data_IF_998167495367
#
_entry.id   IF_998167495367
#
_cell.length_a   1.000
_cell.length_b   1.000
_cell.length_c   1.000
_cell.angle_alpha   90.00
_cell.angle_beta   90.00
_cell.angle_gamma   90.00
#
_symmetry.space_group_name_H-M   'P 1'
#
loop_
_entity.id
_entity.type
_entity.pdbx_description
1 polymer ?
#
# COMPACT_ATOMS: atom_id res chain seq x y z
N UNK A 1 1.12 25.69 -20.06
CA UNK A 1 0.32 27.28 -19.84
C UNK A 1 1.26 28.32 -19.43
N UNK A 2 0.26 29.13 -20.66
CA UNK A 2 1.52 30.72 -19.57
C UNK A 2 1.24 31.44 -18.73
N UNK A 3 2.20 31.74 -18.05
CA UNK A 3 1.67 32.82 -16.80
C UNK A 3 0.54 33.58 -16.75
N UNK A 4 -0.16 33.91 -17.84
CA UNK A 4 -0.93 34.73 -17.58
C UNK A 4 -2.12 33.85 -17.27
N UNK A 5 -2.32 32.92 -18.04
CA UNK A 5 -3.55 31.42 -17.82
C UNK A 5 -3.84 30.91 -16.89
N UNK A 6 -2.17 30.95 -16.08
CA UNK A 6 -2.02 30.15 -14.36
C UNK A 6 -2.66 31.42 -13.51
N UNK A 7 -2.59 32.99 -13.88
CA UNK A 7 -3.25 33.51 -12.82
C UNK A 7 -4.20 33.87 -12.94
N UNK A 8 -4.85 33.49 -14.20
CA UNK A 8 -6.42 33.68 -14.10
C UNK A 8 -7.11 32.22 -13.86
N UNK A 9 -6.28 31.45 -13.60
CA UNK A 9 -7.19 29.64 -13.61
C UNK A 9 -6.85 29.87 -11.74
N UNK A 10 -6.16 30.54 -11.02
CA UNK A 10 -6.00 30.69 -9.72
C UNK A 10 -6.93 31.66 -8.94
N UNK A 11 -7.51 32.50 -9.90
CA UNK A 11 -8.26 33.69 -9.34
C UNK A 11 -9.37 33.28 -9.50
N UNK A 12 -9.64 32.21 -10.61
CA UNK A 12 -10.98 31.47 -10.58
C UNK A 12 -11.32 30.36 -9.72
N UNK A 13 -10.30 29.50 -9.47
CA UNK A 13 -9.94 29.04 -8.18
C UNK A 13 -10.48 29.32 -6.97
N UNK A 14 -9.87 30.55 -6.55
CA UNK A 14 -9.93 31.25 -5.48
C UNK A 14 -11.52 31.70 -4.95
N UNK A 15 -12.20 32.39 -6.17
CA UNK A 15 -13.45 32.62 -5.99
C UNK A 15 -14.27 31.79 -6.09
N UNK A 16 -14.32 30.33 -6.85
CA UNK A 16 -15.01 29.18 -6.44
C UNK A 16 -14.74 28.36 -5.21
N UNK A 17 -13.88 28.59 -4.48
CA UNK A 17 -13.46 27.37 -3.36
C UNK A 17 -13.31 28.46 -2.04
N UNK A 18 -13.41 29.96 -2.02
CA UNK A 18 -12.57 30.55 -1.22
C UNK A 18 -11.48 30.53 -0.52
N UNK A 19 -11.43 31.54 0.96
CA UNK A 19 -10.20 31.29 1.33
C UNK A 19 -9.69 30.15 2.02
N UNK A 20 -10.58 29.08 2.48
CA UNK A 20 -10.40 27.67 2.95
C UNK A 20 -10.21 27.17 2.09
N UNK A 21 -9.92 27.16 1.09
CA UNK A 21 -10.07 26.16 -0.16
C UNK A 21 -9.05 25.86 -1.34
N UNK A 22 -8.50 27.22 -1.39
CA UNK A 22 -6.86 27.26 -1.90
C UNK A 22 -5.69 27.84 -1.53
N UNK A 23 -5.10 27.12 -1.37
CA UNK A 23 -3.42 27.56 -0.67
C UNK A 23 -2.64 28.36 -2.41
N UNK A 24 -2.12 29.42 -1.97
CA UNK A 24 -0.95 30.08 -3.27
C UNK A 24 0.16 30.60 -2.21
N UNK A 25 0.09 30.78 -0.81
CA UNK A 25 1.04 31.03 -0.45
C UNK A 25 2.53 29.76 -0.33
N UNK A 26 3.60 30.43 -0.56
CA UNK A 26 4.81 29.08 -0.38
C UNK A 26 4.84 28.24 0.72
N UNK A 27 5.02 29.00 2.14
CA UNK A 27 4.78 28.31 2.91
C UNK A 27 3.68 26.94 3.16
N UNK A 28 2.47 27.17 2.91
CA UNK A 28 1.23 26.65 3.06
C UNK A 28 1.44 25.59 1.86
N UNK A 29 2.31 25.64 0.57
CA UNK A 29 2.14 25.24 -0.80
C UNK A 29 2.88 23.98 -0.22
N UNK A 30 4.45 24.44 0.19
CA UNK A 30 5.18 23.40 0.94
C UNK A 30 5.60 22.29 0.89
N UNK A 31 4.35 22.03 2.01
CA UNK A 31 4.29 20.02 2.51
C UNK A 31 3.07 19.19 1.71
N UNK A 32 2.40 20.23 0.42
CA UNK A 32 2.19 19.09 -0.69
C UNK A 32 3.14 18.94 -2.00
N UNK A 33 3.65 19.77 -1.64
CA UNK A 33 5.19 19.91 -2.98
C UNK A 33 5.65 18.50 -3.05
N UNK A 34 6.38 17.91 -1.99
CA UNK A 34 7.18 16.82 -2.08
C UNK A 34 6.43 15.63 -1.73
N UNK A 35 7.03 14.59 -2.07
CA UNK A 35 6.48 13.33 -1.84
C UNK A 35 7.28 12.49 -0.27
N UNK A 36 6.88 11.72 0.52
CA UNK A 36 6.99 11.36 2.06
C UNK A 36 8.26 11.36 2.37
N UNK A 37 9.09 10.43 0.66
CA UNK A 37 10.47 9.71 1.12
C UNK A 37 11.61 11.45 0.10
N UNK A 38 11.00 12.29 0.21
CA UNK A 38 11.53 13.50 -0.48
C UNK A 38 12.37 13.41 -1.83
N UNK A 39 11.97 12.68 -2.80
CA UNK A 39 12.68 12.13 -3.80
C UNK A 39 12.11 13.06 -4.91
N UNK A 40 10.78 13.70 -5.15
CA UNK A 40 10.38 14.14 -5.84
C UNK A 40 9.51 15.68 -5.25
N UNK A 41 10.39 16.28 -5.84
CA UNK A 41 10.28 18.41 -4.98
C UNK A 41 9.61 18.14 -6.13
N UNK A 42 8.45 18.51 -6.19
CA UNK A 42 7.67 19.35 -7.09
C UNK A 42 7.95 21.16 -7.00
N UNK A 43 7.00 21.63 -7.70
CA UNK A 43 6.31 23.08 -7.51
C UNK A 43 5.21 23.44 -8.28
N UNK A 44 3.93 23.11 -7.19
CA UNK A 44 2.61 23.47 -8.43
C UNK A 44 1.95 24.73 -8.42
N UNK A 45 1.41 25.12 -9.18
CA UNK A 45 1.02 26.64 -9.39
C UNK A 45 -0.09 27.07 -8.26
N UNK A 46 -0.82 25.83 -7.14
CA UNK A 46 -1.75 26.20 -5.97
C UNK A 46 -1.99 24.55 -5.56
N UNK A 47 -2.85 24.82 -4.10
CA UNK A 47 -3.40 23.84 -4.08
C UNK A 47 -4.82 24.11 -3.78
N UNK A 48 -5.79 23.42 -4.79
CA UNK A 48 -7.02 23.37 -4.29
C UNK A 48 -7.57 22.05 -3.47
N UNK A 49 -8.23 22.70 -2.40
CA UNK A 49 -8.99 21.84 -1.12
C UNK A 49 -10.19 21.75 -0.89
N UNK A 50 -11.09 21.51 -2.13
CA UNK A 50 -12.65 21.55 -2.22
C UNK A 50 -12.90 20.59 -0.67
N UNK A 51 -14.26 20.93 -0.56
CA UNK A 51 -14.99 20.31 0.34
C UNK A 51 -16.15 19.60 0.20
N UNK A 52 -16.51 19.46 -1.05
CA UNK A 52 -16.93 18.65 -1.84
C UNK A 52 -16.97 17.99 -2.95
N UNK A 53 -17.69 17.06 -3.34
CA UNK A 53 -17.78 16.26 -4.43
C UNK A 53 -18.16 17.36 -5.83
N UNK A 54 -18.95 18.17 -5.49
CA UNK A 54 -19.23 19.32 -6.74
C UNK A 54 -18.48 20.05 -6.68
N UNK A 55 -17.65 20.37 -5.67
CA UNK A 55 -16.23 21.54 -5.41
C UNK A 55 -15.22 20.40 -6.41
N UNK A 56 -15.16 19.86 -6.19
CA UNK A 56 -13.68 19.04 -7.14
C UNK A 56 -14.43 18.90 -8.44
N UNK A 57 -15.31 18.35 -8.75
CA UNK A 57 -16.20 18.65 -10.37
C UNK A 57 -15.83 19.87 -11.17
N UNK A 58 -15.96 21.02 -10.13
CA UNK A 58 -15.71 22.21 -10.53
C UNK A 58 -13.92 22.67 -11.18
N UNK A 59 -13.40 22.14 -9.68
CA UNK A 59 -12.26 22.33 -10.02
C UNK A 59 -11.47 21.76 -11.05
N UNK A 60 -12.23 20.26 -11.30
CA UNK A 60 -11.50 19.82 -12.70
C UNK A 60 -11.79 20.54 -13.61
N UNK A 61 -13.22 21.13 -14.45
CA UNK A 61 -13.53 21.83 -15.10
C UNK A 61 -12.77 23.28 -15.49
N UNK A 62 -12.71 23.50 -14.23
CA UNK A 62 -11.76 24.70 -14.40
C UNK A 62 -9.82 24.48 -14.87
N UNK A 63 -9.34 24.05 -14.31
CA UNK A 63 -8.48 22.98 -14.65
C UNK A 63 -8.49 22.47 -16.03
N UNK A 64 -9.31 21.77 -16.70
CA UNK A 64 -9.49 21.49 -18.36
C UNK A 64 -9.34 22.37 -19.03
N UNK A 65 -10.40 23.74 -18.41
CA UNK A 65 -10.58 24.82 -19.79
C UNK A 65 -9.33 25.53 -19.71
N UNK A 66 -8.44 26.07 -18.63
CA UNK A 66 -7.36 26.53 -18.19
C UNK A 66 -6.02 25.51 -18.78
N UNK A 67 -6.22 24.14 -19.19
CA UNK A 67 -5.46 23.17 -19.96
C UNK A 67 -4.06 22.81 -18.57
N UNK A 68 -4.28 22.83 -17.20
CA UNK A 68 -3.86 22.62 -16.24
C UNK A 68 -4.16 21.19 -16.17
N UNK A 69 -2.93 20.64 -15.56
CA UNK A 69 -2.92 19.43 -15.13
C UNK A 69 -3.13 19.33 -13.42
N UNK A 70 -3.77 18.30 -13.20
CA UNK A 70 -4.51 18.22 -11.62
C UNK A 70 -3.50 16.18 -10.80
N UNK A 71 -2.63 17.01 -10.00
CA UNK A 71 -2.53 15.83 -9.29
C UNK A 71 -2.91 15.42 -8.03
N UNK A 72 -4.07 14.39 -7.58
CA UNK A 72 -5.05 13.94 -6.98
C UNK A 72 -3.87 14.09 -5.22
N UNK A 73 -4.53 14.26 -3.89
CA UNK A 73 -3.61 14.02 -2.63
C UNK A 73 -4.54 13.83 -1.99
N UNK A 74 -3.92 12.48 -1.45
CA UNK A 74 -4.70 12.39 -0.16
C UNK A 74 -3.59 12.50 1.34
N UNK A 75 -3.74 11.65 1.89
CA UNK A 75 -2.25 11.71 3.14
C UNK A 75 -0.82 12.13 2.46
N UNK A 76 -0.71 12.12 1.48
CA UNK A 76 0.56 12.03 0.62
C UNK A 76 1.84 11.13 1.77
N UNK A 77 0.97 9.61 1.84
CA UNK A 77 2.06 8.83 2.45
C UNK A 77 3.11 7.82 1.57
N UNK A 78 2.55 7.86 0.01
CA UNK A 78 2.60 6.88 -0.75
C UNK A 78 4.65 7.01 -1.32
N UNK A 79 4.75 6.14 -0.83
CA UNK A 79 6.25 5.25 -1.67
C UNK A 79 6.93 6.08 -2.44
N UNK A 80 5.97 5.82 -3.70
CA UNK A 80 6.46 5.93 -5.16
C UNK A 80 6.41 7.48 -5.79
N UNK A 81 6.00 8.33 -5.18
CA UNK A 81 5.64 9.62 -5.34
C UNK A 81 4.65 9.99 -6.60
N UNK A 82 3.20 9.13 -6.30
CA UNK A 82 2.56 8.86 -7.01
C UNK A 82 1.55 10.59 -7.07
N UNK A 83 2.00 11.03 -6.08
CA UNK A 83 1.05 12.63 -4.87
C UNK A 83 1.99 13.56 -5.09
N UNK A 84 2.73 13.17 -6.14
CA UNK A 84 4.00 14.95 -5.96
C UNK A 84 3.80 15.17 -7.32
N UNK A 85 3.63 16.88 -7.45
CA UNK A 85 3.63 17.18 -8.55
C UNK A 85 5.10 17.32 -9.05
N UNK A 86 4.67 18.11 -10.63
CA UNK A 86 6.35 18.55 -11.29
C UNK A 86 7.08 19.48 -10.94
N UNK A 87 7.93 19.78 -11.43
CA UNK A 87 9.08 21.50 -10.96
C UNK A 87 8.35 22.61 -12.00
N UNK A 88 7.45 22.31 -12.82
CA UNK A 88 6.91 23.15 -13.90
C UNK A 88 6.56 24.18 -13.31
N UNK A 89 5.66 24.47 -12.28
CA UNK A 89 4.56 25.35 -11.33
C UNK A 89 3.35 25.44 -11.94
N UNK A 90 2.63 24.55 -12.85
CA UNK A 90 1.73 24.81 -13.94
C UNK A 90 0.63 23.46 -13.65
N UNK A 91 0.86 22.61 -12.87
CA UNK A 91 -0.08 21.91 -12.08
C UNK A 91 -0.62 22.26 -10.59
N UNK A 92 -2.09 21.92 -10.67
CA UNK A 92 -2.84 21.95 -9.60
C UNK A 92 -2.64 20.92 -9.02
N UNK A 93 -2.53 20.78 -7.48
CA UNK A 93 -2.27 19.81 -6.10
C UNK A 93 -3.76 19.86 -6.17
N UNK A 94 -4.49 18.67 -6.01
CA UNK A 94 -6.39 18.73 -5.42
C UNK A 94 -5.96 17.68 -4.29
N UNK A 95 -6.13 18.47 -3.15
CA UNK A 95 -5.95 18.04 -2.08
C UNK A 95 -7.23 17.53 -1.03
N UNK A 96 -7.80 16.03 -1.26
CA UNK A 96 -8.89 15.57 -0.64
C UNK A 96 -9.13 15.83 0.97
N UNK A 97 -8.41 16.58 1.58
CA UNK A 97 -7.80 16.50 3.07
C UNK A 97 -9.39 17.46 4.05
N UNK A 98 -9.95 18.43 2.66
CA UNK A 98 -11.55 19.07 3.39
C UNK A 98 -12.63 18.02 3.75
N UNK A 99 -12.55 16.86 2.83
CA UNK A 99 -13.74 15.89 2.58
C UNK A 99 -13.01 14.58 3.11
N UNK A 100 -14.00 14.82 4.48
CA UNK A 100 -13.03 13.79 5.89
C UNK A 100 -13.91 12.91 6.32
N UNK A 101 -15.35 13.42 6.46
CA UNK A 101 -16.55 13.03 6.75
C UNK A 101 -17.11 11.04 6.17
N UNK A 102 -17.41 10.74 7.34
CA UNK A 102 -18.05 9.15 7.23
C UNK A 102 -19.65 9.45 7.27
N UNK A 103 -19.89 9.31 6.15
CA UNK A 103 -21.05 9.20 5.25
C UNK A 103 -22.22 8.36 6.25
N UNK A 104 -22.06 6.85 6.68
CA UNK A 104 -22.64 5.67 7.22
C UNK A 104 -21.91 4.38 7.85
N UNK A 105 -22.30 4.43 8.36
CA UNK A 105 -21.31 2.81 8.60
C UNK A 105 -23.30 2.21 9.54
N UNK A 106 -22.88 1.00 8.32
CA UNK A 106 -24.15 -0.45 8.61
C UNK A 106 -23.28 -1.45 9.32
N UNK A 107 -23.76 -1.88 10.47
CA UNK A 107 -22.84 -2.77 11.21
C UNK A 107 -23.88 -4.52 10.78
N UNK A 108 -25.07 -4.60 10.23
CA UNK A 108 -25.49 -5.35 10.00
C UNK A 108 -25.17 -6.11 8.34
N UNK A 109 -24.95 -4.71 7.51
CA UNK A 109 -24.70 -4.71 6.23
C UNK A 109 -23.16 -5.29 6.12
N UNK A 110 -22.75 -4.93 7.08
CA UNK A 110 -20.93 -5.36 7.21
C UNK A 110 -20.40 -3.92 6.32
N UNK A 111 -20.91 -2.84 6.57
CA UNK A 111 -20.20 -1.36 5.20
C UNK A 111 -19.79 -0.30 5.98
N UNK A 112 -19.19 0.14 5.25
CA UNK A 112 -18.83 1.80 5.91
C UNK A 112 -18.69 2.73 4.67
N UNK A 113 -19.42 3.84 4.41
CA UNK A 113 -18.94 4.91 3.87
C UNK A 113 -18.32 5.89 4.04
N UNK A 114 -17.06 6.30 3.61
CA UNK A 114 -16.41 7.43 3.96
C UNK A 114 -16.10 8.12 2.71
N UNK A 115 -15.80 9.43 3.45
CA UNK A 115 -14.96 9.91 2.16
C UNK A 115 -13.70 10.33 1.58
N UNK A 116 -13.00 10.98 0.61
CA UNK A 116 -11.77 10.04 0.25
C UNK A 116 -10.25 11.10 1.42
N UNK A 117 -10.62 11.77 1.97
CA UNK A 117 -10.38 12.66 2.42
C UNK A 117 -10.08 12.46 3.97
N UNK A 118 -11.29 11.02 4.39
CA UNK A 118 -11.51 10.43 5.83
C UNK A 118 -9.83 9.60 5.97
N UNK A 119 -9.29 9.94 7.28
CA UNK A 119 -8.22 9.22 7.39
C UNK A 119 -8.86 8.01 8.43
N UNK A 120 -7.65 6.91 7.55
CA UNK A 120 -8.00 5.25 7.02
C UNK A 120 -8.30 4.30 8.75
N UNK A 121 -7.64 5.64 10.11
CA UNK A 121 -7.55 4.99 11.21
C UNK A 121 -9.00 6.02 12.08
N UNK A 122 -9.56 6.94 11.73
CA UNK A 122 -10.58 7.45 11.83
C UNK A 122 -11.68 6.69 11.33
N UNK A 123 -11.71 5.94 10.38
CA UNK A 123 -12.50 4.97 9.59
C UNK A 123 -12.33 3.62 10.05
N UNK A 124 -11.40 3.09 10.30
CA UNK A 124 -11.43 1.78 11.51
C UNK A 124 -11.99 2.04 12.71
N UNK A 125 -11.88 3.16 13.59
CA UNK A 125 -12.03 3.58 14.77
C UNK A 125 -13.51 3.72 14.89
N UNK A 126 -14.28 4.05 13.90
CA UNK A 126 -15.63 4.15 13.80
C UNK A 126 -16.03 2.92 13.49
N UNK A 127 -15.68 1.80 13.08
CA UNK A 127 -16.36 0.65 12.24
C UNK A 127 -15.80 0.09 13.99
N UNK A 128 -14.69 0.26 14.70
CA UNK A 128 -14.60 -0.45 15.94
C UNK A 128 -15.49 0.12 16.75
N UNK A 129 -16.17 1.32 16.99
CA UNK A 129 -17.48 1.82 18.14
C UNK A 129 -18.64 1.26 17.67
N UNK A 130 -19.05 0.12 16.22
CA UNK A 130 -20.01 -0.99 16.05
C UNK A 130 -19.72 -2.33 16.47
N UNK A 131 -18.10 -2.61 16.87
CA UNK A 131 -17.77 -3.88 17.18
C UNK A 131 -17.66 -4.62 15.76
N UNK A 132 -16.64 -3.62 14.82
CA UNK A 132 -16.68 -4.46 13.51
C UNK A 132 -15.69 -4.03 13.22
N UNK A 133 -14.76 -4.19 12.41
CA UNK A 133 -12.95 -4.01 11.99
C UNK A 133 -13.23 -3.80 10.12
N UNK A 134 -12.64 -2.74 10.32
CA UNK A 134 -12.41 -2.29 8.34
C UNK A 134 -10.88 -3.06 8.40
N UNK A 135 -10.77 -4.24 7.99
CA UNK A 135 -9.54 -5.12 7.61
C UNK A 135 -8.59 -4.45 6.72
N UNK A 136 -8.76 -3.05 6.59
CA UNK A 136 -7.22 -2.51 6.19
C UNK A 136 -6.77 -1.62 7.00
N UNK A 137 -4.90 -2.54 7.23
CA UNK A 137 -4.31 -2.05 7.80
C UNK A 137 -2.50 -2.46 7.83
N UNK A 138 -1.75 -0.89 7.32
CA UNK A 138 -0.45 -0.94 6.93
C UNK A 138 0.38 0.61 8.20
N UNK A 139 1.52 0.73 8.13
CA UNK A 139 2.13 1.53 9.20
C UNK A 139 1.37 2.63 8.99
N UNK A 140 1.13 3.06 8.07
CA UNK A 140 0.97 4.83 7.55
C UNK A 140 -0.65 5.11 7.96
N UNK A 141 -1.49 3.62 8.34
CA UNK A 141 -3.00 4.31 8.68
C UNK A 141 -3.37 5.07 9.48
N UNK A 142 -2.67 6.28 10.44
CA UNK A 142 -2.72 7.28 11.03
C UNK A 142 -3.01 8.73 10.25
N UNK A 143 -2.32 8.53 8.75
CA UNK A 143 -2.53 9.40 8.29
C UNK A 143 -2.40 9.12 6.48
N UNK A 144 -2.84 8.32 6.30
CA UNK A 144 -3.57 7.86 4.99
C UNK A 144 -4.65 8.00 5.00
N UNK A 145 -5.03 8.50 3.85
CA UNK A 145 -6.22 8.79 3.92
C UNK A 145 -7.37 7.57 2.77
N UNK A 146 -8.58 7.64 2.89
CA UNK A 146 -9.19 6.75 2.32
C UNK A 146 -8.94 6.48 0.50
N UNK A 147 -9.64 7.61 0.11
CA UNK A 147 -9.17 8.32 -1.79
C UNK A 147 -7.94 7.32 -1.97
N UNK A 148 -6.61 7.58 -1.04
CA UNK A 148 -5.78 7.54 -1.47
C UNK A 148 -5.34 6.08 -1.45
N UNK A 149 -5.92 5.32 0.10
CA UNK A 149 -5.70 3.84 0.03
C UNK A 149 -6.27 3.01 -0.95
N UNK A 150 -7.71 3.79 -1.75
CA UNK A 150 -8.29 2.53 -2.68
C UNK A 150 -7.42 2.98 -4.23
N UNK A 151 -6.81 4.50 -4.14
CA UNK A 151 -6.47 4.72 -5.73
C UNK A 151 -4.82 4.52 -5.69
N UNK A 152 -4.20 3.74 -4.56
CA UNK A 152 -3.15 2.64 -4.25
C UNK A 152 -3.43 1.17 -4.44
N UNK A 153 -4.95 0.90 -4.11
CA UNK A 153 -4.98 -0.24 -3.79
C UNK A 153 -4.25 -1.01 -2.81
N UNK A 154 -3.82 -0.57 -1.66
CA UNK A 154 -3.31 -0.32 -0.75
C UNK A 154 -3.55 -1.88 0.11
N UNK A 155 -1.99 -2.59 0.38
CA UNK A 155 -2.17 -4.32 0.82
C UNK A 155 -2.29 -3.83 2.35
N UNK A 156 -1.60 -4.75 2.85
CA UNK A 156 -0.52 -4.68 4.55
C UNK A 156 -0.64 -5.80 5.13
N UNK A 157 -1.08 -5.92 6.48
CA UNK A 157 -0.70 -7.40 7.30
C UNK A 157 -1.80 -8.39 7.04
N UNK A 158 -3.05 -7.42 6.60
CA UNK A 158 -4.54 -8.55 6.97
C UNK A 158 -4.98 -8.72 5.29
N UNK A 159 -3.69 -9.05 4.24
CA UNK A 159 -4.31 -9.18 2.92
C UNK A 159 -4.30 -10.84 2.94
N UNK A 160 -3.76 -11.38 3.26
CA UNK A 160 -4.14 -13.15 3.13
C UNK A 160 -4.99 -13.46 3.40
N UNK A 161 -5.86 -12.37 4.49
CA UNK A 161 -7.59 -13.09 5.25
C UNK A 161 -8.28 -12.12 4.08
N UNK A 162 -8.06 -11.01 4.18
CA UNK A 162 -9.18 -9.98 3.64
C UNK A 162 -9.05 -9.52 2.10
N UNK A 163 -7.89 -10.54 1.88
CA UNK A 163 -7.31 -9.15 0.04
C UNK A 163 -6.85 -7.90 0.07
N UNK A 164 -6.29 -7.47 -0.49
CA UNK A 164 -6.39 -6.14 -0.41
C UNK A 164 -7.43 -4.99 -0.81
N UNK A 165 -7.18 -3.86 -0.66
CA UNK A 165 -8.28 -2.77 -0.60
C UNK A 165 -8.91 -2.90 -2.06
N UNK A 166 -8.46 -3.28 -2.89
CA UNK A 166 -9.80 -4.01 -4.22
C UNK A 166 -10.93 -5.16 -3.68
N UNK A 167 -10.56 -5.75 -3.13
CA UNK A 167 -11.81 -6.90 -1.98
C UNK A 167 -12.44 -6.87 -1.70
N UNK A 168 -11.90 -5.20 -0.75
CA UNK A 168 -12.87 -4.51 0.27
C UNK A 168 -13.54 -3.33 -0.67
N UNK A 169 -13.30 -2.73 -1.42
CA UNK A 169 -14.33 -1.45 -2.16
C UNK A 169 -15.30 -2.22 -2.99
N UNK A 170 -16.94 -1.99 -1.93
CA UNK A 170 -17.86 -1.95 -2.48
C UNK A 170 -18.70 -1.46 -3.13
N UNK A 171 -18.08 0.49 -3.45
CA UNK A 171 -18.84 1.12 -4.38
C UNK A 171 -18.31 2.35 -4.36
N UNK A 172 -17.77 3.39 -5.57
CA UNK A 172 -17.10 4.51 -5.52
C UNK A 172 -17.97 5.24 -5.81
N UNK A 173 -17.58 6.79 -5.35
CA UNK A 173 -17.84 8.18 -6.23
C UNK A 173 -16.90 8.55 -6.50
N UNK A 174 -16.80 9.05 -8.09
CA UNK A 174 -15.36 9.49 -9.34
C UNK A 174 -16.25 10.25 -9.78
N UNK A 175 -14.67 11.48 -9.52
CA UNK A 175 -14.97 12.71 -10.45
C UNK A 175 -14.28 11.92 -11.90
N UNK A 176 -14.86 12.42 -13.09
CA UNK A 176 -13.67 11.95 -14.20
C UNK A 176 -13.23 13.26 -14.51
N UNK A 177 -12.14 13.34 -15.40
CA UNK A 177 -11.64 14.38 -16.34
C UNK A 177 -12.28 15.42 -17.14
N UNK A 178 -14.06 15.17 -17.39
CA UNK A 178 -14.49 15.92 -18.07
C UNK A 178 -14.93 16.65 -16.92
N UNK A 179 -15.13 16.72 -15.73
CA UNK A 179 -15.95 17.17 -14.49
C UNK A 179 -17.46 16.22 -13.88
N UNK A 180 -17.57 15.49 -15.02
CA UNK A 180 -18.83 14.77 -14.80
C UNK A 180 -18.46 13.68 -13.43
N UNK A 181 -20.08 13.57 -12.45
CA UNK A 181 -19.63 12.82 -10.87
C UNK A 181 -20.61 11.28 -11.17
N UNK A 182 -19.55 10.33 -11.25
CA UNK A 182 -20.08 9.03 -11.55
C UNK A 182 -20.62 8.42 -10.22
N UNK A 183 -21.87 8.55 -9.21
CA UNK A 183 -22.51 8.45 -8.19
C UNK A 183 -22.38 6.97 -7.94
N UNK A 184 -21.93 5.85 -7.91
CA UNK A 184 -22.27 4.12 -7.54
C UNK A 184 -21.63 4.37 -6.14
N UNK A 185 -21.81 4.71 -5.37
CA UNK A 185 -22.04 4.22 -3.70
C UNK A 185 -23.03 3.24 -3.20
N UNK A 186 -22.77 2.33 -4.12
CA UNK A 186 -23.89 1.10 -3.51
C UNK A 186 -23.17 0.03 -2.79
N UNK A 187 -24.00 -0.32 -1.61
CA UNK A 187 -23.22 -1.32 -0.55
C UNK A 187 -23.84 -2.86 -0.87
N UNK A 188 -23.62 -3.15 -2.42
CA UNK A 188 -24.03 -4.18 -2.33
C UNK A 188 -22.55 -5.55 -2.81
N UNK A 189 -23.31 -6.86 -2.54
CA UNK A 189 -22.03 -7.99 -2.41
C UNK A 189 -22.15 -8.34 -3.61
N UNK A 190 -23.81 -8.11 -4.19
CA UNK A 190 -23.82 -8.72 -5.84
C UNK A 190 -24.48 -7.58 -6.52
N UNK A 191 -23.56 -7.11 -7.42
CA UNK A 191 -23.98 -6.28 -8.25
C UNK A 191 -23.32 -6.80 -9.75
N UNK A 192 -24.14 -7.45 -10.68
CA UNK A 192 -23.60 -7.62 -11.87
C UNK A 192 -24.78 -7.08 -12.88
N UNK A 193 -25.13 -5.94 -12.72
CA UNK A 193 -25.98 -4.89 -13.53
C UNK A 193 -24.92 -4.03 -14.41
N UNK A 194 -24.11 -4.81 -15.25
CA UNK A 194 -23.55 -3.60 -16.00
C UNK A 194 -21.77 -4.17 -16.06
N UNK A 195 -20.66 -3.33 -16.29
CA UNK A 195 -19.45 -3.50 -15.94
C UNK A 195 -18.96 -2.76 -14.84
N UNK A 196 -18.24 -3.77 -14.11
CA UNK A 196 -17.73 -3.21 -12.74
C UNK A 196 -16.53 -2.53 -12.76
N UNK A 197 -16.95 -1.27 -13.39
CA UNK A 197 -16.40 -0.02 -13.96
C UNK A 197 -15.38 0.58 -12.55
N UNK A 198 -15.60 0.58 -11.21
CA UNK A 198 -15.03 0.60 -9.78
C UNK A 198 -14.17 0.53 -10.00
N UNK A 199 -13.52 -0.92 -10.55
CA UNK A 199 -12.67 -1.56 -10.88
C UNK A 199 -11.42 -1.11 -11.45
N UNK A 200 -11.33 0.41 -12.55
CA UNK A 200 -10.67 0.90 -12.64
C UNK A 200 -9.79 1.85 -12.24
N UNK A 201 -10.40 2.42 -10.94
CA UNK A 201 -10.61 3.89 -10.18
C UNK A 201 -9.50 2.98 -9.40
N UNK A 202 -9.86 1.89 -8.63
CA UNK A 202 -8.70 0.70 -8.27
C UNK A 202 -7.41 0.61 -8.11
N UNK A 203 -6.60 1.21 -7.63
CA UNK A 203 -4.94 1.05 -7.82
C UNK A 203 -4.64 1.88 -9.35
N UNK A 204 -5.65 2.69 -9.65
CA UNK A 204 -5.08 3.79 -10.14
C UNK A 204 -4.15 5.02 -10.13
N UNK A 205 -4.13 5.18 -9.26
CA UNK A 205 -3.11 6.19 -8.25
C UNK A 205 -3.57 7.56 -8.99
N UNK A 206 -5.00 8.34 -9.31
CA UNK A 206 -5.41 9.22 -9.49
C UNK A 206 -5.49 9.38 -11.17
N UNK A 207 -4.69 8.64 -11.53
CA UNK A 207 -4.26 8.70 -13.52
C UNK A 207 -5.59 8.84 -13.90
N UNK A 208 -7.08 7.91 -13.89
CA UNK A 208 -8.18 7.91 -14.43
C UNK A 208 -9.39 8.70 -13.73
N UNK A 209 -9.25 8.84 -12.87
CA UNK A 209 -10.70 9.87 -11.84
C UNK A 209 -9.88 9.95 -10.79
N UNK A 210 -10.72 11.30 -9.91
CA UNK A 210 -10.69 11.52 -8.40
C UNK A 210 -11.60 10.73 -7.77
N UNK A 211 -11.02 10.17 -6.92
CA UNK A 211 -12.13 9.16 -5.97
C UNK A 211 -12.58 9.86 -4.78
N UNK A 212 -13.86 10.45 -4.58
CA UNK A 212 -14.58 11.52 -3.64
C UNK A 212 -15.23 10.57 -2.48
N UNK A 213 -15.27 9.31 -2.36
CA UNK A 213 -16.14 8.66 -1.34
C UNK A 213 -15.73 6.86 -2.08
N UNK A 214 -16.02 6.01 -1.12
CA UNK A 214 -16.16 5.27 -1.14
C UNK A 214 -16.91 4.13 0.01
N UNK A 215 -17.61 3.09 -0.55
CA UNK A 215 -18.21 2.08 0.07
C UNK A 215 -17.20 1.06 0.22
N UNK A 216 -16.87 0.79 1.36
CA UNK A 216 -15.73 -0.08 1.86
C UNK A 216 -16.30 -1.46 2.84
N UNK A 217 -16.27 -2.47 2.76
CA UNK A 217 -16.69 -3.45 3.47
C UNK A 217 -16.13 -3.68 4.66
N UNK A 218 -16.63 -4.10 6.05
CA UNK A 218 -16.59 -4.44 7.03
C UNK A 218 -16.27 -5.99 7.19
N UNK A 219 -15.90 -6.68 8.35
CA UNK A 219 -16.04 -7.76 9.16
C UNK A 219 -16.45 -8.06 10.09
N UNK A 220 -16.62 -9.10 10.77
CA UNK A 220 -16.93 -9.19 12.43
C UNK A 220 -15.60 -9.22 13.41
N UNK A 221 -15.19 -8.60 14.52
CA UNK A 221 -14.73 -8.33 14.85
C UNK A 221 -14.34 -9.47 15.95
N UNK A 222 -12.79 -10.43 15.60
CA UNK A 222 -12.34 -11.14 15.91
C UNK A 222 -12.67 -11.43 18.13
N UNK A 223 -12.77 -12.70 18.69
CA UNK A 223 -12.94 -12.75 20.27
C UNK A 223 -11.42 -13.39 20.25
N UNK A 224 -11.05 -14.24 19.57
CA UNK A 224 -9.63 -14.80 19.69
C UNK A 224 -8.81 -14.33 18.67
N UNK A 225 -7.39 -14.33 19.25
CA UNK A 225 -6.16 -14.00 18.62
C UNK A 225 -5.34 -14.83 19.09
N UNK A 226 -4.83 -15.47 18.30
CA UNK A 226 -3.38 -16.42 18.36
C UNK A 226 -2.14 -16.38 17.57
N UNK A 227 -1.10 -15.40 18.61
CA UNK A 227 0.33 -14.83 17.87
C UNK A 227 1.19 -15.61 18.31
N UNK A 228 2.22 -16.25 17.30
CA UNK A 228 3.20 -16.81 17.52
C UNK A 228 4.49 -16.42 16.92
N UNK A 229 5.52 -16.77 17.49
CA UNK A 229 7.07 -16.73 16.52
C UNK A 229 7.58 -17.63 16.52
N UNK A 230 8.29 -18.43 15.50
CA UNK A 230 8.56 -19.73 15.10
C UNK A 230 10.07 -19.38 14.88
N UNK A 231 11.48 -20.07 15.20
CA UNK A 231 12.32 -19.87 14.62
C UNK A 231 12.50 -21.00 13.26
N UNK A 232 12.48 -21.04 12.38
CA UNK A 232 13.02 -22.02 11.13
C UNK A 232 13.82 -22.06 10.68
N UNK A 233 14.53 -23.57 9.96
CA UNK A 233 15.59 -22.88 9.74
C UNK A 233 15.99 -22.46 7.88
N UNK A 234 15.30 -22.62 7.39
CA UNK A 234 14.94 -22.12 5.73
C UNK A 234 13.30 -21.64 5.41
N UNK A 235 13.93 -20.95 4.65
CA UNK A 235 12.19 -20.75 3.38
C UNK A 235 11.45 -21.86 3.57
N UNK A 236 11.99 -22.83 2.57
CA UNK A 236 11.65 -24.25 2.46
C UNK A 236 10.69 -24.33 3.55
N UNK A 237 11.16 -24.84 4.82
CA UNK A 237 10.62 -25.21 6.22
C UNK A 237 9.47 -24.08 6.66
N UNK A 238 9.64 -22.97 6.52
CA UNK A 238 8.59 -21.29 6.57
C UNK A 238 6.98 -22.03 5.37
N UNK A 239 7.34 -23.14 4.13
CA UNK A 239 6.42 -22.77 3.47
C UNK A 239 6.01 -23.69 3.68
N UNK A 240 6.38 -24.98 4.15
CA UNK A 240 5.84 -26.15 5.31
C UNK A 240 5.04 -25.87 5.78
N UNK A 241 5.27 -25.06 6.69
CA UNK A 241 4.98 -24.45 8.39
C UNK A 241 3.44 -23.44 7.36
N UNK A 242 3.45 -22.58 6.45
CA UNK A 242 2.38 -22.16 5.99
C UNK A 242 1.38 -23.06 5.60
N UNK A 243 1.85 -24.17 4.60
CA UNK A 243 0.87 -25.15 4.32
C UNK A 243 -0.03 -25.91 5.31
N UNK A 244 1.10 -26.05 6.71
CA UNK A 244 0.07 -26.59 7.76
C UNK A 244 -0.63 -25.61 8.10
N UNK A 245 -0.49 -24.36 8.63
CA UNK A 245 -1.16 -23.77 8.95
C UNK A 245 -2.36 -23.24 8.33
N UNK A 246 -2.17 -23.03 6.96
CA UNK A 246 -3.36 -23.34 6.10
C UNK A 246 -4.78 -24.62 5.76
N UNK A 247 -3.94 -25.70 6.07
CA UNK A 247 -4.64 -26.81 6.58
C UNK A 247 -5.70 -27.03 7.89
N UNK A 248 -4.46 -26.79 8.94
CA UNK A 248 -5.45 -26.81 10.14
C UNK A 248 -6.44 -25.51 10.58
N UNK A 249 -5.77 -24.18 10.12
CA UNK A 249 -6.38 -22.94 10.57
C UNK A 249 -7.06 -21.97 9.76
N UNK A 250 -7.15 -22.32 8.60
CA UNK A 250 -8.00 -22.24 7.62
C UNK A 250 -7.77 -20.70 7.21
N UNK A 251 -9.12 -19.72 6.94
CA UNK A 251 -9.34 -18.39 7.38
C UNK A 251 -9.26 -17.96 8.24
N UNK A 252 -8.56 -18.59 9.59
CA UNK A 252 -8.51 -17.94 10.34
C UNK A 252 -6.92 -17.20 10.63
N UNK A 253 -6.21 -17.73 9.48
CA UNK A 253 -4.94 -17.05 9.09
C UNK A 253 -4.62 -15.38 8.80
N UNK A 254 -4.53 -14.16 9.85
CA UNK A 254 -4.98 -13.20 9.26
C UNK A 254 -3.71 -12.45 9.00
N UNK A 255 -2.37 -12.94 9.19
CA UNK A 255 -0.95 -12.79 9.34
C UNK A 255 0.02 -13.77 9.02
N UNK A 256 1.42 -13.94 8.28
CA UNK A 256 2.36 -15.05 7.72
C UNK A 256 3.49 -13.98 7.39
N UNK A 257 4.27 -13.59 8.23
CA UNK A 257 5.22 -13.01 8.38
C UNK A 257 6.71 -13.83 7.88
N UNK A 258 7.78 -13.95 6.93
CA UNK A 258 9.06 -14.40 6.87
C UNK A 258 9.75 -13.05 7.47
N UNK A 259 10.84 -13.90 8.12
CA UNK A 259 11.44 -12.40 8.91
C UNK A 259 13.39 -12.80 8.96
N UNK A 260 14.04 -13.00 8.15
CA UNK A 260 15.48 -13.22 7.94
C UNK A 260 16.08 -12.95 9.38
N UNK A 261 17.11 -13.93 9.69
CA UNK A 261 17.99 -13.16 10.83
C UNK A 261 18.75 -12.06 11.04
N UNK A 262 19.02 -11.73 10.22
CA UNK A 262 19.65 -10.61 9.65
C UNK A 262 18.95 -9.33 10.20
N UNK A 263 17.50 -9.56 9.74
CA UNK A 263 16.06 -8.37 10.10
C UNK A 263 16.39 -8.12 11.73
N UNK A 264 16.09 -9.47 12.73
CA UNK A 264 16.40 -9.18 14.36
C UNK A 264 17.40 -9.00 14.41
N UNK A 265 18.53 -9.31 14.16
CA UNK A 265 19.43 -8.58 14.81
C UNK A 265 19.98 -6.97 14.51
N UNK A 266 19.60 -6.75 13.19
CA UNK A 266 19.57 -5.21 12.76
C UNK A 266 18.09 -4.50 14.31
N UNK A 267 17.63 -4.97 14.71
CA UNK A 267 16.46 -4.64 15.65
C UNK A 267 17.28 -4.60 16.83
N UNK A 268 17.88 -5.65 17.37
CA UNK A 268 18.60 -5.83 18.50
C UNK A 268 19.41 -5.16 18.71
N UNK A 269 20.39 -4.75 17.38
CA UNK A 269 21.82 -3.76 17.46
C UNK A 269 20.93 -2.93 17.82
N UNK A 270 19.89 -2.39 17.01
CA UNK A 270 19.39 -0.62 17.45
C UNK A 270 18.50 -0.30 18.15
N UNK A 271 18.41 -1.36 19.62
CA UNK A 271 17.38 -0.45 20.74
C UNK A 271 16.54 -1.23 20.49
N UNK A 272 15.86 -1.96 19.20
CA UNK A 272 14.43 -2.80 19.35
C UNK A 272 14.45 -3.36 20.36
N UNK A 273 13.16 -3.97 20.54
CA UNK A 273 12.42 -5.26 21.41
C UNK A 273 13.41 -6.68 21.61
N UNK A 274 13.42 -7.03 22.64
CA UNK A 274 14.01 -8.10 23.30
C UNK A 274 13.50 -9.55 22.08
N UNK A 275 14.28 -10.38 21.02
CA UNK A 275 13.70 -11.25 20.76
C UNK A 275 13.62 -12.46 21.14
N UNK A 276 12.63 -13.49 21.73
CA UNK A 276 12.14 -14.22 23.19
C UNK A 276 13.19 -15.41 22.56
N UNK A 277 13.51 -15.60 21.46
CA UNK A 277 13.88 -16.77 20.56
C UNK A 277 15.12 -16.89 20.91
N UNK A 278 16.31 -17.56 20.48
CA UNK A 278 17.63 -17.63 20.55
C UNK A 278 18.18 -17.34 19.08
N UNK A 279 18.84 -16.88 18.34
CA UNK A 279 19.67 -16.63 17.36
C UNK A 279 19.23 -18.11 16.26
N UNK A 280 18.44 -17.51 14.84
CA UNK A 280 17.97 -18.52 13.61
C UNK A 280 18.27 -18.10 12.53
N UNK A 281 18.67 -18.77 11.38
CA UNK A 281 18.56 -17.76 10.20
C UNK A 281 17.04 -17.24 9.43
N UNK A 282 16.32 -18.03 9.82
CA UNK A 282 14.86 -17.20 9.89
C UNK A 282 13.61 -17.33 10.59
N UNK A 283 12.63 -16.62 10.55
CA UNK A 283 11.46 -16.69 11.50
C UNK A 283 10.45 -16.68 10.76
N UNK A 284 9.43 -17.00 11.76
CA UNK A 284 8.08 -16.86 11.43
C UNK A 284 7.38 -16.45 12.25
N UNK A 285 6.21 -15.07 11.89
CA UNK A 285 5.84 -14.39 12.69
C UNK A 285 4.15 -14.71 12.59
N UNK A 286 3.11 -15.78 12.55
CA UNK A 286 1.83 -16.05 12.26
C UNK A 286 1.27 -15.52 13.60
N UNK A 287 -0.03 -14.52 12.67
CA UNK A 287 -1.61 -14.76 13.53
C UNK A 287 -2.44 -15.07 12.98
N UNK A 288 -3.40 -15.95 13.85
CA UNK A 288 -4.43 -16.32 13.45
C UNK A 288 -5.32 -15.78 14.88
N UNK A 289 -6.62 -15.10 13.67
CA UNK A 289 -7.88 -14.47 14.45
C UNK A 289 -9.48 -15.43 13.86
N UNK A 290 -10.39 -15.75 14.95
CA UNK A 290 -11.41 -16.46 15.00
C UNK A 290 -12.40 -16.07 16.28
N UNK A 291 -13.73 -16.20 15.86
CA UNK A 291 -14.81 -15.78 17.01
C UNK A 291 -15.22 -16.58 17.41
N UNK A 292 -14.15 -18.43 17.37
CA UNK A 292 -14.18 -19.39 17.75
C UNK A 292 -13.38 -19.84 18.54
N UNK A 293 -13.75 -20.62 20.37
CA UNK A 293 -12.62 -20.67 21.23
C UNK A 293 -11.58 -21.45 21.07
N UNK A 294 -12.49 -22.79 20.23
CA UNK A 294 -10.61 -23.46 20.09
C UNK A 294 -9.51 -22.77 19.33
N UNK A 295 -9.88 -21.72 18.90
CA UNK A 295 -8.26 -21.42 17.90
C UNK A 295 -6.80 -21.42 18.87
N UNK A 296 -7.25 -21.28 20.19
CA UNK A 296 -5.89 -21.32 20.52
C UNK A 296 -5.37 -22.77 20.47
N UNK A 297 -6.03 -23.60 20.85
CA UNK A 297 -5.81 -24.98 20.80
C UNK A 297 -5.53 -25.24 19.43
N UNK A 298 -6.14 -24.77 18.63
CA UNK A 298 -5.86 -25.54 17.17
C UNK A 298 -4.18 -24.75 16.69
N UNK A 299 -4.22 -23.52 17.20
CA UNK A 299 -2.74 -23.13 16.57
C UNK A 299 -1.56 -23.82 18.29
N UNK A 300 -2.00 -24.37 19.37
CA UNK A 300 -0.43 -24.47 19.61
C UNK A 300 -0.05 -26.47 18.78
N UNK A 301 -1.23 -26.75 18.42
CA UNK A 301 -1.73 -27.78 17.51
C UNK A 301 -0.38 -27.78 16.26
N UNK A 302 -0.69 -26.77 15.71
CA UNK A 302 0.02 -26.00 14.13
C UNK A 302 1.74 -26.15 14.82
N UNK A 303 1.90 -25.25 16.39
CA UNK A 303 3.15 -25.59 16.65
C UNK A 303 3.98 -26.86 16.92
N UNK A 304 3.02 -27.19 17.72
CA UNK A 304 3.64 -28.85 18.19
C UNK A 304 3.95 -29.92 16.99
N UNK A 305 3.20 -29.64 15.44
CA UNK A 305 3.46 -30.68 14.40
C UNK A 305 4.43 -29.68 13.63
N UNK A 306 4.94 -28.44 13.90
CA UNK A 306 5.71 -28.13 13.38
C UNK A 306 7.18 -28.45 14.00
N UNK A 307 7.51 -28.42 15.21
CA UNK A 307 8.50 -28.55 15.99
C UNK A 307 8.70 -30.02 15.92
N UNK A 308 7.46 -31.04 15.86
CA UNK A 308 8.00 -32.68 15.98
C UNK A 308 8.14 -33.41 14.35
N UNK A 309 7.80 -31.94 13.15
CA UNK A 309 8.38 -32.60 11.74
C UNK A 309 9.77 -31.68 11.51
N UNK A 310 10.19 -30.74 12.46
CA UNK A 310 11.72 -30.34 12.42
C UNK A 310 11.51 -28.80 11.03
N UNK A 311 10.45 -28.53 10.91
CA UNK A 311 9.95 -27.27 10.17
C UNK A 311 10.10 -26.07 11.26
N UNK A 312 10.07 -26.07 12.41
CA UNK A 312 10.42 -25.14 13.53
C UNK A 312 11.32 -25.86 14.39
N UNK A 313 12.21 -24.89 14.67
CA UNK A 313 13.51 -25.52 15.46
C UNK A 313 13.00 -24.62 16.85
N UNK A 314 12.45 -23.79 17.10
CA UNK A 314 11.71 -23.53 18.66
C UNK A 314 10.60 -22.36 18.40
N UNK A 315 10.03 -22.04 19.03
CA UNK A 315 8.71 -21.11 18.80
C UNK A 315 8.26 -20.74 20.65
N UNK A 316 7.44 -19.78 20.26
CA UNK A 316 6.95 -18.96 21.50
C UNK A 316 4.96 -18.54 21.16
N UNK A 317 4.45 -19.24 21.76
CA UNK A 317 2.77 -18.29 21.50
C UNK A 317 2.62 -17.38 22.64
N UNK A 318 2.07 -16.19 22.45
CA UNK A 318 1.87 -15.24 22.95
C UNK A 318 0.63 -15.76 23.92
N UNK A 319 0.74 -15.58 25.32
CA UNK A 319 -0.11 -15.53 26.34
C UNK A 319 -1.25 -14.40 26.60
N UNK A 320 -0.52 -13.26 26.50
CA UNK A 320 -1.14 -12.13 26.45
C UNK A 320 -0.99 -11.07 24.80
N UNK A 321 -2.06 -10.16 25.18
CA UNK A 321 -2.09 -8.96 23.89
C UNK A 321 -0.62 -8.25 24.38
N UNK A 322 0.06 -8.52 25.55
CA UNK A 322 1.35 -7.35 25.50
C UNK A 322 2.29 -8.33 24.99
N UNK A 323 2.14 -9.94 25.25
CA UNK A 323 3.65 -10.68 24.55
C UNK A 323 3.29 -10.37 22.79
N UNK A 324 1.75 -10.36 22.61
CA UNK A 324 1.33 -10.56 21.10
C UNK A 324 1.90 -9.19 20.93
N UNK A 325 2.05 -7.80 21.11
CA UNK A 325 2.20 -6.67 21.13
C UNK A 325 3.84 -6.74 21.00
N UNK A 326 4.22 -7.08 21.55
CA UNK A 326 5.92 -7.39 21.59
C UNK A 326 6.54 -8.17 20.53
N UNK A 327 5.65 -9.56 20.13
CA UNK A 327 5.90 -10.08 18.84
C UNK A 327 6.31 -9.44 17.82
N UNK A 328 5.01 -8.86 17.42
CA UNK A 328 4.71 -7.73 16.38
C UNK A 328 5.85 -6.44 16.48
N UNK A 329 6.06 -5.65 17.47
CA UNK A 329 7.28 -4.70 17.50
C UNK A 329 8.76 -5.21 16.89
N UNK A 330 8.96 -6.68 17.33
CA UNK A 330 9.90 -7.04 16.19
C UNK A 330 10.07 -6.97 15.09
N UNK A 331 8.52 -7.24 14.26
CA UNK A 331 8.38 -7.08 12.84
C UNK A 331 8.61 -5.94 12.15
N UNK A 332 7.91 -4.46 13.47
CA UNK A 332 7.85 -3.32 12.97
C UNK A 332 9.13 -2.44 12.62
N UNK A 333 9.71 -3.03 13.61
CA UNK A 333 10.89 -2.41 14.04
C UNK A 333 12.22 -2.59 12.84
N UNK A 334 11.39 -3.19 11.91
CA UNK A 334 12.58 -3.62 10.90
C UNK A 334 12.99 -2.25 9.65
N UNK A 335 12.02 -2.24 9.55
CA UNK A 335 11.90 -0.76 8.77
C UNK A 335 13.15 0.41 9.43
N UNK A 336 13.01 0.77 10.77
CA UNK A 336 13.94 2.00 11.57
C UNK A 336 14.83 1.18 11.51
N UNK A 337 15.15 0.11 12.02
CA UNK A 337 16.43 -0.51 12.33
C UNK A 337 17.56 -0.51 10.94
N UNK A 338 16.92 -0.83 10.26
CA UNK A 338 17.45 -0.32 8.74
C UNK A 338 17.88 0.39 8.10
N UNK A 339 17.21 1.38 8.52
CA UNK A 339 17.55 2.54 8.18
C UNK A 339 19.13 3.59 8.95
N UNK A 340 18.70 3.29 10.03
CA UNK A 340 19.58 3.18 11.21
C UNK A 340 21.42 2.55 11.05
N UNK A 341 21.23 1.05 10.39
CA UNK A 341 22.16 0.43 9.60
C UNK A 341 22.96 1.20 8.50
N UNK A 342 22.06 1.69 7.85
CA UNK A 342 22.74 2.24 6.58
C UNK A 342 21.95 2.71 4.89
N UNK A 343 22.45 2.40 4.01
CA UNK A 343 21.99 3.35 2.43
C UNK A 343 21.25 1.72 2.52
N UNK A 344 20.01 1.48 2.45
CA UNK A 344 18.91 0.57 1.84
C UNK A 344 18.67 1.21 0.70
N UNK A 345 18.53 -0.23 0.22
CA UNK A 345 17.77 0.12 -1.09
C UNK A 345 16.23 -0.82 -1.13
N UNK A 346 15.38 -0.39 -1.75
CA UNK A 346 14.04 -1.07 -0.90
C UNK A 346 13.15 -1.34 -1.77
N UNK A 347 12.82 -2.65 -1.99
CA UNK A 347 11.97 -3.78 -3.05
C UNK A 347 10.74 -3.94 -1.91
N UNK A 348 9.69 -3.69 -2.37
CA UNK A 348 8.81 -4.41 -2.58
C UNK A 348 7.94 -5.08 -3.94
N UNK A 349 8.09 -6.60 -3.71
CA UNK A 349 7.81 -6.99 -4.66
C UNK A 349 6.78 -8.28 -4.34
N UNK A 350 6.63 -9.04 -5.21
CA UNK A 350 5.64 -10.34 -4.79
C UNK A 350 5.76 -11.22 -6.17
N UNK A 351 5.92 -12.56 -5.94
CA UNK A 351 6.59 -13.87 -6.60
C UNK A 351 5.22 -14.82 -5.80
N UNK A 352 4.79 -15.93 -6.58
CA UNK A 352 4.05 -16.87 -6.65
C UNK A 352 4.10 -18.08 -4.80
N UNK A 353 3.68 -17.89 -3.76
CA UNK A 353 3.88 -18.58 -2.49
C UNK A 353 4.81 -19.03 -2.51
N UNK A 354 4.28 -20.01 -3.58
CA UNK A 354 5.30 -21.44 -3.54
C UNK A 354 6.47 -21.71 -4.09
N UNK A 355 6.94 -20.26 -4.97
CA UNK A 355 8.48 -19.84 -5.43
C UNK A 355 8.85 -19.04 -4.52
N UNK A 356 8.74 -18.55 -3.62
CA UNK A 356 9.33 -17.85 -2.54
C UNK A 356 11.05 -18.04 -1.90
N UNK A 357 10.89 -19.45 -1.92
CA UNK A 357 11.95 -19.94 -1.16
C UNK A 357 12.95 -19.96 -2.57
N UNK A 358 12.66 -20.18 -3.57
CA UNK A 358 13.57 -20.39 -4.66
C UNK A 358 14.24 -19.17 -5.59
N UNK A 359 12.73 -17.99 -5.19
CA UNK A 359 12.82 -16.76 -5.07
C UNK A 359 14.43 -16.52 -4.61
N UNK A 360 14.08 -16.08 -3.17
CA UNK A 360 15.42 -15.82 -2.68
C UNK A 360 16.63 -16.38 -2.50
N UNK A 361 16.96 -17.45 -2.99
CA UNK A 361 18.05 -17.89 -3.14
C UNK A 361 18.26 -17.87 -4.57
N UNK A 362 17.60 -17.28 -5.48
CA UNK A 362 18.08 -16.86 -6.75
C UNK A 362 18.43 -15.03 -6.87
N UNK A 363 17.65 -14.82 -6.13
CA UNK A 363 18.21 -12.91 -5.82
C UNK A 363 19.72 -12.98 -5.04
N UNK A 364 19.33 -14.04 -4.01
CA UNK A 364 20.86 -13.79 -3.29
C UNK A 364 21.98 -14.04 -4.07
N UNK A 365 21.66 -15.07 -4.96
CA UNK A 365 23.40 -15.24 -5.83
C UNK A 365 23.33 -14.61 -7.23
N UNK A 366 22.29 -13.86 -7.15
CA UNK A 366 22.62 -12.97 -8.27
C UNK A 366 23.11 -11.48 -7.46
N UNK A 367 22.75 -11.29 -6.96
CA UNK A 367 23.51 -10.00 -5.80
C UNK A 367 24.79 -10.13 -5.54
N UNK A 368 25.24 -11.39 -5.12
CA UNK A 368 26.47 -12.00 -4.55
C UNK A 368 27.27 -12.03 -5.89
N UNK A 369 26.99 -12.20 -7.46
CA UNK A 369 27.72 -12.42 -8.77
C UNK A 369 27.74 -10.92 -9.31
N UNK A 370 26.85 -10.21 -9.09
CA UNK A 370 27.03 -8.92 -9.55
C UNK A 370 26.67 -7.63 -9.04
N UNK A 371 26.64 -7.73 -7.76
CA UNK A 371 26.79 -6.50 -6.72
C UNK A 371 27.94 -7.29 -5.51
N UNK A 372 29.28 -7.24 -5.50
CA UNK A 372 30.12 -8.16 -4.35
C UNK A 372 29.80 -7.65 -3.11
N UNK A 373 29.48 -7.54 -1.60
CA UNK A 373 29.32 -6.61 -0.66
C UNK A 373 27.87 -6.57 -0.43
N UNK A 374 27.43 -6.31 -1.08
CA UNK A 374 25.62 -5.78 -0.77
C UNK A 374 24.94 -7.15 0.12
N UNK A 375 24.23 -6.46 1.12
CA UNK A 375 23.85 -7.34 2.15
C UNK A 375 21.88 -7.72 1.78
N UNK A 376 21.52 -8.65 1.51
CA UNK A 376 19.91 -8.84 1.24
C UNK A 376 19.52 -8.70 2.68
N UNK A 377 18.47 -7.79 2.74
CA UNK A 377 17.54 -8.16 4.04
C UNK A 377 16.02 -8.06 3.90
N UNK A 378 15.70 -10.07 3.59
CA UNK A 378 14.47 -10.23 3.43
C UNK A 378 13.57 -10.77 4.61
N UNK A 379 12.16 -9.87 4.56
CA UNK A 379 11.16 -9.83 5.31
C UNK A 379 9.93 -9.64 4.56
N UNK A 380 8.98 -10.56 5.19
CA UNK A 380 7.28 -9.55 4.81
C UNK A 380 6.73 -10.77 4.69
N UNK A 381 5.42 -10.67 4.26
CA UNK A 381 3.95 -11.12 4.15
C UNK A 381 4.35 -12.45 3.54
N UNK A 382 4.71 -13.54 3.68
CA UNK A 382 4.94 -14.83 3.10
C UNK A 382 3.58 -15.59 2.65
N UNK A 383 2.53 -15.19 3.54
CA UNK A 383 1.42 -15.51 3.23
C UNK A 383 0.49 -15.05 1.89
N UNK A 384 0.68 -14.08 1.50
CA UNK A 384 0.30 -13.40 0.32
C UNK A 384 1.03 -13.04 -1.21
N UNK A 385 2.61 -13.88 -0.42
CA UNK A 385 3.40 -13.70 -1.82
C UNK A 385 4.17 -12.47 -1.88
N UNK A 386 3.89 -11.39 -0.44
CA UNK A 386 4.37 -9.90 -0.66
C UNK A 386 6.41 -10.19 -0.07
N UNK A 387 7.14 -9.82 -0.56
CA UNK A 387 8.86 -9.99 0.09
C UNK A 387 9.61 -8.75 -0.45
N UNK A 388 9.51 -8.10 0.89
CA UNK A 388 10.46 -6.75 1.00
C UNK A 388 11.84 -6.90 0.99
N UNK A 389 12.32 -7.15 -0.05
CA UNK A 389 13.81 -7.57 -0.42
C UNK A 389 14.72 -6.58 -0.92
N UNK A 390 14.78 -6.28 0.71
CA UNK A 390 15.62 -4.88 0.72
C UNK A 390 17.06 -5.24 0.69
N UNK A 391 17.77 -4.28 -0.02
CA UNK A 391 19.68 -4.44 -0.01
C UNK A 391 20.20 -3.44 0.48
N UNK A 392 20.65 -3.81 1.99
CA UNK A 392 22.11 -2.85 2.01
C UNK A 392 23.07 -2.73 1.37
N UNK A 393 23.01 -1.75 0.44
CA UNK A 393 24.43 -1.52 -1.26
C UNK A 393 25.49 -0.93 0.01
N UNK A 394 26.39 -1.25 -1.16
CA UNK A 394 27.92 -0.19 -0.55
C UNK A 394 28.02 1.17 -1.35
N UNK A 395 28.62 1.88 -0.54
CA UNK A 395 28.72 3.62 -1.19
C UNK A 395 28.74 3.61 -2.81
N UNK A 396 29.37 2.41 -2.91
CA UNK A 396 29.78 2.70 -4.53
C UNK A 396 28.74 2.22 -5.49
N UNK A 397 27.72 1.06 -4.94
CA UNK A 397 26.63 0.82 -5.18
C UNK A 397 25.29 1.91 -5.72
N UNK A 398 25.29 1.55 -7.10
CA UNK A 398 24.14 2.77 -7.51
C UNK A 398 22.55 1.97 -7.37
N UNK A 399 21.80 2.60 -6.64
CA UNK A 399 20.29 1.97 -6.20
C UNK A 399 19.74 1.66 -7.71
N UNK A 400 19.62 2.28 -8.70
CA UNK A 400 19.22 1.57 -10.07
C UNK A 400 20.14 0.13 -10.61
N UNK A 401 21.01 -0.10 -10.24
CA UNK A 401 21.86 -1.45 -10.56
C UNK A 401 21.70 -1.81 -9.50
N UNK A 402 21.51 -2.25 -8.03
CA UNK A 402 20.55 -2.87 -7.34
C UNK A 402 19.18 -2.93 -8.06
N UNK A 403 18.18 -2.10 -8.20
CA UNK A 403 16.94 -2.52 -8.72
C UNK A 403 16.93 -3.07 -9.82
N UNK A 404 18.02 -3.16 -10.96
CA UNK A 404 17.90 -4.06 -12.00
C UNK A 404 18.17 -5.49 -11.80
N UNK A 405 19.23 -5.44 -10.58
CA UNK A 405 19.11 -7.38 -10.31
C UNK A 405 18.44 -7.78 -9.77
N UNK A 406 17.84 -7.19 -8.90
CA UNK A 406 16.67 -8.02 -7.88
C UNK A 406 15.17 -7.25 -9.16
N UNK A 407 14.95 -7.01 -9.48
CA UNK A 407 13.63 -6.68 -10.55
C UNK A 407 13.67 -7.50 -12.17
N UNK A 408 15.04 -7.80 -12.52
CA UNK A 408 14.87 -9.27 -13.19
C UNK A 408 15.21 -10.39 -12.38
N UNK A 409 15.26 -10.71 -11.34
CA UNK A 409 15.13 -11.83 -10.92
C UNK A 409 13.26 -12.18 -10.56
N UNK A 410 13.00 -11.40 -9.75
CA UNK A 410 11.71 -11.21 -10.02
C UNK A 410 11.25 -11.38 -11.49
N UNK A 411 10.84 -10.72 -12.46
CA UNK A 411 10.49 -11.29 -13.79
C UNK A 411 10.70 -12.43 -13.65
N UNK A 412 11.68 -12.97 -13.47
CA UNK A 412 12.14 -14.75 -13.97
C UNK A 412 10.99 -15.74 -13.05
N UNK A 413 10.64 -15.17 -12.39
CA UNK A 413 10.01 -15.72 -11.42
C UNK A 413 8.25 -15.30 -11.78
N UNK A 414 7.88 -14.91 -12.42
CA UNK A 414 6.47 -14.14 -13.02
C UNK A 414 5.78 -13.26 -12.03
N UNK A 415 6.77 -12.67 -11.11
CA UNK A 415 6.54 -12.00 -10.23
C UNK A 415 6.50 -10.33 -10.42
N UNK A 416 5.82 -9.35 -9.51
CA UNK A 416 5.37 -8.46 -9.38
C UNK A 416 6.80 -7.11 -9.06
N UNK A 417 7.24 -6.28 -9.36
CA UNK A 417 8.13 -4.93 -8.87
C UNK A 417 7.51 -4.31 -8.09
N UNK A 418 6.57 -4.55 -8.04
CA UNK A 418 5.31 -3.67 -6.63
C UNK A 418 4.32 -4.17 -6.51
N UNK A 419 4.34 -4.87 -4.89
CA UNK A 419 3.29 -5.12 -4.35
C UNK A 419 2.31 -4.43 -3.77
N UNK A 420 2.57 -3.25 -3.13
CA UNK A 420 1.84 -2.80 -2.53
C UNK A 420 1.82 -1.25 -2.85
N UNK A 421 3.09 -0.89 -3.34
CA UNK A 421 3.79 0.97 -2.85
C UNK A 421 3.10 1.35 -4.00
N UNK A 422 2.28 0.45 -5.42
CA UNK A 422 2.09 1.08 -5.99
C UNK A 422 3.37 1.88 -7.47
N UNK A 423 3.00 1.94 -8.91
CA UNK A 423 4.08 2.50 -9.31
C UNK A 423 4.53 4.05 -9.05
N UNK A 424 3.31 4.88 -9.28
CA UNK A 424 4.07 6.43 -9.41
C UNK A 424 4.41 7.14 -10.59
N UNK A 425 5.65 7.82 -9.91
CA UNK A 425 6.29 8.05 -10.89
C UNK A 425 7.54 7.60 -11.16
N UNK A 426 7.78 7.14 -9.83
CA UNK A 426 8.92 6.19 -9.43
C UNK A 426 9.77 5.17 -10.48
N UNK A 427 8.77 3.91 -10.55
CA UNK A 427 8.70 2.93 -11.19
C UNK A 427 7.85 3.51 -12.98
N UNK A 428 7.68 4.17 -13.07
CA UNK A 428 6.31 3.95 -14.55
C UNK A 428 7.48 3.57 -15.77
N UNK A 429 8.83 4.27 -15.92
CA UNK A 429 9.73 3.59 -16.85
C UNK A 429 10.02 1.72 -16.70
N UNK A 430 10.42 1.10 -15.36
CA UNK A 430 10.60 -0.14 -15.31
C UNK A 430 8.95 -0.63 -15.84
N UNK A 431 7.67 -0.19 -15.31
CA UNK A 431 6.62 -0.64 -15.88
C UNK A 431 6.71 -0.85 -16.91
N UNK A 432 6.64 0.04 -18.22
CA UNK A 432 7.20 -0.04 -19.25
C UNK A 432 7.85 -1.08 -19.91
N UNK A 433 8.93 -1.27 -19.50
CA UNK A 433 10.48 -2.38 -19.97
C UNK A 433 10.15 -3.47 -19.27
N UNK A 434 9.24 -3.78 -18.81
CA UNK A 434 8.78 -5.30 -17.61
C UNK A 434 7.20 -5.87 -18.38
N UNK A 435 6.44 -4.62 -19.00
CA UNK A 435 5.30 -5.68 -19.49
C UNK A 435 5.22 -5.77 -21.04
N UNK A 436 4.29 -6.31 -21.49
CA UNK A 436 3.89 -6.49 -23.03
C UNK A 436 3.80 -5.22 -23.53
N UNK A 437 4.08 -5.07 -24.55
CA UNK A 437 3.80 -3.85 -25.32
C UNK A 437 2.41 -4.28 -25.85
N UNK A 438 1.60 -5.35 -25.83
CA UNK A 438 -0.16 -5.03 -25.52
C UNK A 438 -0.92 -4.65 -24.43
N UNK A 439 -0.26 -4.88 -23.26
CA UNK A 439 -0.23 -4.67 -21.48
C UNK A 439 -0.29 -3.03 -21.80
N UNK A 440 0.78 -2.73 -22.08
CA UNK A 440 0.84 -0.83 -22.09
C UNK A 440 -0.08 -0.22 -23.27
N UNK A 441 0.11 -1.19 -24.59
CA UNK A 441 -1.07 -0.45 -25.47
C UNK A 441 -2.43 -0.52 -25.06
N UNK A 442 -3.16 -1.64 -24.12
CA UNK A 442 -4.20 -1.21 -23.65
C UNK A 442 -4.29 -0.47 -22.48
N UNK A 443 -3.09 -0.47 -21.42
CA UNK A 443 -3.42 0.47 -20.69
C UNK A 443 -3.71 2.47 -20.97
N UNK A 444 -2.60 2.26 -22.14
CA UNK A 444 -2.96 3.90 -22.94
C UNK A 444 -4.13 3.84 -22.85
N UNK A 445 -5.03 3.10 -24.26
CA UNK A 445 -6.16 3.04 -24.38
C UNK A 445 -7.14 3.50 -23.38
N UNK A 446 -7.07 2.44 -22.60
CA UNK A 446 -7.99 3.06 -21.07
C UNK A 446 -7.60 4.54 -20.93
N UNK A 447 -6.60 4.72 -20.30
CA UNK A 447 -5.95 6.10 -20.22
C UNK A 447 -6.72 7.26 -20.91
N UNK A 448 -6.78 6.74 -22.60
CA UNK A 448 -7.17 7.54 -23.64
C UNK A 448 -8.49 8.03 -23.32
N UNK A 449 -9.31 6.76 -23.16
CA UNK A 449 -10.70 6.90 -22.88
C UNK A 449 -11.32 7.56 -21.67
N UNK A 450 -10.84 7.62 -20.66
CA UNK A 450 -11.47 8.70 -19.58
C UNK A 450 -10.58 9.55 -19.22
N UNK A 451 -9.52 10.01 -19.73
CA UNK A 451 -8.76 10.91 -19.93
C UNK A 451 -8.45 11.81 -20.88
N UNK A 452 -8.64 12.21 -22.21
CA UNK A 452 -8.64 11.99 -23.42
C UNK A 452 -6.97 13.53 -23.67
N UNK A 453 -7.68 14.39 -22.67
CA UNK A 453 -6.42 15.54 -23.05
C UNK A 453 -5.57 15.62 -21.73
N UNK A 454 -5.32 14.25 -21.01
CA UNK A 454 -4.42 13.75 -20.20
C UNK A 454 -3.59 14.53 -18.78
N UNK A 455 -5.06 15.48 -18.72
CA UNK A 455 -5.01 16.24 -17.41
C UNK A 455 -4.71 15.72 -16.17
N UNK A 456 -5.32 14.13 -16.19
CA UNK A 456 -5.21 13.72 -14.37
C UNK A 456 -3.76 12.76 -14.24
N UNK A 457 -3.48 13.16 -12.99
CA UNK A 457 -1.71 12.57 -12.61
C UNK A 457 -0.98 12.53 -14.06
N UNK A 458 -0.88 13.41 -14.69
CA UNK A 458 0.38 12.81 -15.68
C UNK A 458 1.58 12.42 -15.66
N UNK A 459 2.34 11.53 -16.22
CA UNK A 459 3.90 10.62 -15.68
C UNK A 459 3.60 10.39 -14.50
N UNK A 460 2.50 9.57 -13.61
CA UNK A 460 1.98 8.97 -13.02
C UNK A 460 1.69 7.28 -13.79
N UNK A 461 2.06 6.15 -12.91
CA UNK A 461 1.84 4.88 -13.70
C UNK A 461 2.33 4.44 -15.26
N UNK A 462 1.94 5.24 -16.07
CA UNK A 462 2.67 5.26 -17.37
C UNK A 462 3.39 6.63 -17.37
N UNK A 463 4.73 6.40 -18.24
CA UNK A 463 5.08 7.77 -18.62
C UNK A 463 4.68 8.84 -19.36
N UNK A 464 5.01 9.96 -19.71
CA UNK A 464 4.44 10.85 -20.95
C UNK A 464 4.87 10.33 -22.10
#
# INVERSE_FOLDING_TARGET
MSPETNHDLVARLAARLGPAGLLTAESDVAPYAVDWRRLFPGRPACVARPASTGEVAEVVRLCREAGAAIVPQGGNTGLAGGAAPDRSGTQVVLSLGRMAAIRAVDPVGLTLTAEAGCVLRTAQDAAAAVNRVLPISFAAEGSAMVGGVVATNAGGLNVVRHGMTRANVLGLEVVLADGSVVAGLRALRKDNAGYDWKQLFVGSEGTLGVITAAVLRLSARPRHVATALLAVPDPEAALRLFTLAQDELGEAIQAFELISGLSLALVARHGGPRNPLGPSPWYVLVEAASSLPALREAAEAVLGAALEQGDAQDGVLAESGQQAAGLWALREGITEAEAKEGRGVKHDVSVPIAAIPAFLAAADRALADKLPGARPNAFGHMGDGNIHYNVLATADQAGEAVNAVVHDVVEAFGGSISAEHGIGQYRAAELVRRRTPEEIALARRIKAALDPEGLLNPGKVLPL
#
